data_IF_947816861206
#
_entry.id   IF_947816861206
#
_cell.length_a   1.000
_cell.length_b   1.000
_cell.length_c   1.000
_cell.angle_alpha   90.00
_cell.angle_beta   90.00
_cell.angle_gamma   90.00
#
_symmetry.space_group_name_H-M   'P 1'
#
loop_
_entity.id
_entity.type
_entity.pdbx_description
1 polymer ?
#
# COMPACT_ATOMS: atom_id res chain seq x y z
N UNK A 1 19.05 27.21 10.64
CA UNK A 1 19.64 26.19 10.65
C UNK A 1 18.87 25.13 10.70
N UNK A 2 19.12 24.12 9.68
CA UNK A 2 18.62 22.54 9.45
C UNK A 2 18.60 22.21 10.94
N UNK A 3 17.90 21.56 11.44
CA UNK A 3 18.07 20.64 12.78
C UNK A 3 18.37 19.74 12.88
N UNK A 4 19.27 19.36 13.85
CA UNK A 4 20.18 17.97 13.89
C UNK A 4 19.53 16.95 14.05
N UNK A 5 18.29 16.58 14.46
CA UNK A 5 17.30 15.06 14.70
C UNK A 5 15.96 15.69 14.39
N UNK A 6 15.48 15.16 13.81
CA UNK A 6 13.67 15.47 13.74
C UNK A 6 13.06 13.59 14.51
N UNK A 7 11.93 14.16 15.08
CA UNK A 7 11.31 12.96 15.87
C UNK A 7 10.21 13.22 15.31
N UNK A 8 9.50 12.16 15.08
CA UNK A 8 7.88 11.96 14.29
C UNK A 8 7.28 11.31 15.49
N UNK A 9 5.80 11.45 16.04
CA UNK A 9 5.45 10.89 16.54
C UNK A 9 4.30 9.25 15.88
N UNK A 10 4.79 8.63 15.84
CA UNK A 10 3.96 7.65 14.74
C UNK A 10 2.36 7.58 15.33
N UNK A 11 1.15 7.37 15.08
CA UNK A 11 -0.03 7.21 15.41
C UNK A 11 -0.08 5.94 15.73
N UNK A 12 -0.51 5.73 17.32
CA UNK A 12 -0.88 4.19 18.02
C UNK A 12 -1.55 3.53 16.90
N UNK A 13 -0.41 2.31 16.69
CA UNK A 13 -1.75 1.09 16.61
C UNK A 13 -2.37 0.77 17.84
N UNK A 14 -3.40 0.19 17.89
CA UNK A 14 -3.99 -0.40 19.14
C UNK A 14 -3.36 -1.56 19.19
N UNK A 15 -2.55 -1.64 20.79
CA UNK A 15 -1.58 -2.59 21.14
C UNK A 15 -2.45 -4.01 20.57
N UNK A 16 -1.48 -4.66 19.59
CA UNK A 16 -1.87 -5.99 19.34
C UNK A 16 -1.51 -7.31 20.36
N UNK A 17 -2.01 -8.05 20.64
CA UNK A 17 -1.89 -9.04 21.69
C UNK A 17 -0.67 -9.47 21.48
N UNK A 18 0.04 -10.13 22.18
CA UNK A 18 1.66 -10.84 21.92
C UNK A 18 1.34 -11.78 20.63
N UNK A 19 0.09 -12.97 20.88
CA UNK A 19 0.15 -13.34 19.56
C UNK A 19 -0.34 -12.95 18.27
N UNK A 20 -0.97 -11.77 18.39
CA UNK A 20 -1.30 -10.95 17.13
C UNK A 20 0.15 -10.40 16.71
N UNK A 21 1.41 -10.18 17.45
CA UNK A 21 2.37 -9.59 16.80
C UNK A 21 3.50 -10.43 16.51
N UNK A 22 3.19 -11.82 17.17
CA UNK A 22 3.82 -13.14 16.47
C UNK A 22 3.71 -13.39 15.47
N UNK A 23 2.10 -13.60 15.46
CA UNK A 23 1.46 -14.08 13.61
C UNK A 23 1.61 -12.77 12.83
N UNK A 24 1.97 -11.81 13.39
CA UNK A 24 2.50 -10.83 12.11
C UNK A 24 4.09 -10.58 11.46
N UNK A 25 5.02 -10.83 12.85
CA UNK A 25 6.27 -11.42 12.69
C UNK A 25 6.90 -12.19 11.27
N UNK A 26 5.74 -13.56 11.96
CA UNK A 26 6.10 -14.82 10.92
C UNK A 26 5.39 -14.62 9.67
N UNK A 27 4.48 -13.52 9.54
CA UNK A 27 3.67 -13.30 8.36
C UNK A 27 4.38 -12.48 7.26
N UNK A 28 5.32 -11.45 8.27
CA UNK A 28 6.60 -10.98 7.78
C UNK A 28 7.42 -11.82 6.81
N UNK A 29 7.78 -12.54 7.89
CA UNK A 29 9.39 -13.25 7.47
C UNK A 29 8.73 -14.40 6.29
N UNK A 30 7.98 -14.90 6.08
CA UNK A 30 6.91 -15.36 5.13
C UNK A 30 6.98 -14.70 3.67
N UNK A 31 6.60 -13.61 4.06
CA UNK A 31 6.24 -12.70 2.97
C UNK A 31 7.81 -11.97 2.29
N UNK A 32 8.55 -12.11 2.97
CA UNK A 32 10.51 -11.78 3.05
C UNK A 32 11.05 -13.09 2.02
N UNK A 33 10.86 -14.13 2.41
CA UNK A 33 11.12 -15.33 1.99
C UNK A 33 10.67 -15.30 0.78
N UNK A 34 8.84 -15.28 0.39
CA UNK A 34 8.50 -15.41 -0.97
C UNK A 34 8.97 -14.50 -1.49
N UNK A 35 9.38 -13.12 -1.24
CA UNK A 35 9.93 -12.20 -1.93
C UNK A 35 11.20 -12.18 -2.67
N UNK A 36 12.18 -12.92 -1.59
CA UNK A 36 13.20 -13.13 -1.97
C UNK A 36 13.16 -14.58 -3.56
N UNK A 37 12.37 -15.88 -2.89
CA UNK A 37 12.29 -16.43 -4.33
C UNK A 37 12.11 -15.63 -5.68
N UNK A 38 11.27 -14.81 -5.25
CA UNK A 38 10.36 -14.30 -6.54
C UNK A 38 11.35 -13.50 -7.46
N UNK A 39 12.70 -12.60 -6.79
CA UNK A 39 13.25 -11.94 -7.32
C UNK A 39 14.73 -12.94 -8.12
N UNK A 40 14.76 -13.79 -7.29
CA UNK A 40 15.76 -14.84 -7.77
C UNK A 40 15.51 -15.62 -9.09
N UNK A 41 13.72 -15.52 -9.56
CA UNK A 41 13.31 -15.98 -10.39
C UNK A 41 13.40 -15.24 -11.37
N UNK A 42 13.07 -13.57 -11.03
CA UNK A 42 13.00 -12.95 -11.89
C UNK A 42 14.32 -12.34 -12.55
N UNK A 43 15.57 -12.98 -12.06
CA UNK A 43 16.60 -12.84 -12.29
C UNK A 43 17.02 -13.99 -13.32
N UNK A 44 17.11 -15.03 -12.90
CA UNK A 44 16.76 -16.97 -13.62
C UNK A 44 16.06 -17.07 -14.75
N UNK A 45 14.95 -16.78 -14.56
CA UNK A 45 14.27 -16.98 -15.36
C UNK A 45 13.77 -15.82 -16.44
N UNK A 46 13.39 -14.91 -15.70
CA UNK A 46 13.03 -13.30 -17.07
C UNK A 46 14.19 -12.55 -17.41
N UNK A 47 15.30 -12.96 -16.89
CA UNK A 47 16.59 -11.83 -17.19
C UNK A 47 16.51 -10.75 -16.87
N UNK A 48 15.61 -10.47 -15.49
CA UNK A 48 15.89 -9.05 -14.89
C UNK A 48 16.96 -8.92 -14.21
N UNK A 49 18.07 -8.57 -14.12
CA UNK A 49 19.18 -8.77 -13.29
C UNK A 49 18.57 -7.44 -12.13
N UNK A 50 18.09 -6.63 -12.06
CA UNK A 50 18.13 -5.74 -10.70
C UNK A 50 15.89 -5.84 -10.50
N UNK A 51 15.58 -6.59 -10.18
CA UNK A 51 13.91 -6.22 -9.88
C UNK A 51 14.02 -5.43 -8.88
N UNK A 52 13.14 -4.62 -9.53
CA UNK A 52 12.37 -3.65 -8.30
C UNK A 52 10.87 -4.28 -7.58
N UNK A 53 10.66 -3.41 -6.48
CA UNK A 53 9.13 -4.07 -5.82
C UNK A 53 7.87 -4.05 -6.56
N UNK A 54 8.26 -3.02 -7.98
CA UNK A 54 6.94 -3.60 -9.27
C UNK A 54 7.00 -4.65 -10.03
N UNK A 55 8.08 -5.27 -10.08
CA UNK A 55 8.52 -6.48 -10.82
C UNK A 55 8.06 -7.76 -10.00
N UNK A 56 8.38 -7.89 -8.65
CA UNK A 56 7.97 -8.35 -7.72
C UNK A 56 6.34 -8.50 -7.83
N UNK A 57 5.97 -7.38 -8.20
CA UNK A 57 4.12 -7.24 -7.64
C UNK A 57 3.48 -8.03 -9.06
N UNK A 58 4.42 -7.46 -10.17
CA UNK A 58 4.01 -7.82 -11.81
C UNK A 58 3.90 -9.44 -11.60
N UNK A 59 4.99 -10.60 -11.36
CA UNK A 59 5.48 -11.44 -11.17
C UNK A 59 4.18 -12.15 -10.25
N UNK A 60 4.05 -11.51 -8.91
CA UNK A 60 2.79 -12.36 -8.29
C UNK A 60 1.65 -12.20 -8.85
N UNK A 61 1.25 -11.09 -9.09
CA UNK A 61 -0.04 -11.17 -10.32
C UNK A 61 0.15 -11.51 -11.51
N UNK A 62 0.53 -11.51 -11.95
CA UNK A 62 1.02 -12.90 -13.12
C UNK A 62 0.91 -13.93 -12.81
N UNK A 63 1.17 -14.81 -12.11
CA UNK A 63 0.67 -16.13 -11.80
C UNK A 63 -0.59 -16.09 -10.85
N UNK A 64 -0.74 -15.33 -9.95
CA UNK A 64 -2.07 -15.23 -9.50
C UNK A 64 -3.41 -14.83 -10.49
N UNK A 65 -3.34 -14.59 -11.55
CA UNK A 65 -4.08 -14.49 -13.00
C UNK A 65 -3.90 -15.61 -14.04
N UNK A 66 -2.97 -16.62 -13.82
CA UNK A 66 -2.64 -17.65 -14.64
C UNK A 66 -2.52 -16.95 -15.85
N UNK A 67 -1.02 -16.26 -16.17
CA UNK A 67 -0.40 -15.25 -17.10
C UNK A 67 -1.81 -14.75 -18.05
N UNK A 68 -3.21 -14.72 -17.89
CA UNK A 68 -4.10 -13.60 -18.40
C UNK A 68 -4.28 -12.12 -17.78
N UNK A 69 -4.55 -11.02 -18.53
CA UNK A 69 -4.70 -10.03 -18.48
C UNK A 69 -6.35 -9.81 -17.56
N UNK A 70 -6.54 -9.16 -16.17
CA UNK A 70 -7.36 -9.30 -15.47
C UNK A 70 -8.69 -8.63 -17.18
N UNK A 71 -8.83 -7.85 -17.55
CA UNK A 71 -9.67 -7.07 -17.93
C UNK A 71 -10.23 -8.11 -19.25
N UNK A 72 -9.15 -8.19 -19.91
CA UNK A 72 -9.23 -8.82 -21.16
C UNK A 72 -9.33 -10.47 -21.35
N UNK A 73 -9.26 -11.29 -20.35
CA UNK A 73 -8.55 -12.57 -20.21
C UNK A 73 -7.41 -13.00 -21.51
N UNK A 74 -7.10 -12.07 -22.02
CA UNK A 74 -5.98 -12.42 -22.81
C UNK A 74 -4.63 -12.87 -22.18
N UNK A 75 -3.58 -13.68 -23.08
CA UNK A 75 -2.83 -14.31 -22.65
C UNK A 75 -1.57 -12.83 -22.16
N UNK A 76 -0.86 -12.78 -21.32
CA UNK A 76 0.35 -12.24 -20.90
C UNK A 76 1.53 -12.85 -21.53
N UNK A 77 2.35 -11.92 -22.30
CA UNK A 77 3.42 -12.55 -22.55
C UNK A 77 4.62 -12.13 -21.96
N UNK A 78 5.66 -13.04 -21.07
CA UNK A 78 6.15 -12.74 -20.18
C UNK A 78 7.35 -12.08 -20.37
N UNK A 79 7.72 -12.55 -21.90
CA UNK A 79 9.09 -11.58 -22.13
C UNK A 79 8.51 -10.16 -22.26
N UNK A 80 7.71 -9.67 -22.77
CA UNK A 80 7.33 -8.79 -22.97
C UNK A 80 6.93 -7.55 -21.46
N UNK A 81 6.36 -8.85 -20.50
CA UNK A 81 6.12 -8.06 -18.90
C UNK A 81 7.01 -6.91 -18.43
N UNK A 82 8.08 -7.63 -18.58
CA UNK A 82 9.33 -7.13 -18.19
C UNK A 82 10.35 -6.07 -18.75
N UNK A 83 10.37 -6.65 -20.11
CA UNK A 83 11.28 -5.87 -21.08
C UNK A 83 10.45 -4.79 -21.88
N UNK A 84 9.07 -4.36 -21.93
CA UNK A 84 7.99 -3.58 -22.48
C UNK A 84 7.71 -2.75 -21.20
N UNK A 85 7.88 -1.51 -21.47
CA UNK A 85 7.16 -0.70 -20.26
C UNK A 85 5.73 -0.69 -20.46
N UNK A 86 5.53 -0.74 -21.64
CA UNK A 86 4.13 -0.30 -22.69
C UNK A 86 3.15 -1.19 -22.83
N UNK A 87 3.72 -2.67 -22.07
CA UNK A 87 3.25 -4.00 -22.61
C UNK A 87 1.69 -3.64 -21.42
N UNK A 88 2.28 -4.36 -19.77
CA UNK A 88 1.67 -4.66 -19.53
C UNK A 88 1.39 -3.63 -17.97
N UNK A 89 0.64 -3.41 -17.51
CA UNK A 89 0.93 -2.32 -15.94
C UNK A 89 0.29 -3.14 -14.73
N UNK A 90 0.44 -2.94 -13.74
CA UNK A 90 -0.46 -3.17 -12.16
C UNK A 90 -1.57 -1.65 -12.32
N UNK A 91 -2.49 -2.47 -12.04
CA UNK A 91 -3.92 -1.67 -12.28
C UNK A 91 -4.82 -1.78 -10.95
N UNK A 92 -5.22 -0.22 -10.10
CA UNK A 92 -6.26 -0.31 -8.95
C UNK A 92 -7.48 -0.89 -9.72
N UNK A 93 -7.84 -2.17 -8.94
CA UNK A 93 -9.51 -2.75 -9.35
C UNK A 93 -10.15 -1.19 -8.84
N UNK A 94 -10.39 -0.74 -7.81
CA UNK A 94 -10.84 0.63 -7.40
C UNK A 94 -9.80 1.75 -7.39
N UNK A 95 -10.10 2.80 -8.15
CA UNK A 95 -9.31 3.47 -9.05
C UNK A 95 -8.56 4.36 -7.40
N UNK A 96 -7.22 4.36 -7.74
CA UNK A 96 -6.50 4.91 -6.09
C UNK A 96 -7.06 6.47 -5.92
N UNK A 97 -7.53 7.33 -7.04
CA UNK A 97 -8.27 8.80 -7.02
C UNK A 97 -9.69 8.32 -6.23
N UNK A 98 -10.34 7.64 -6.40
CA UNK A 98 -11.27 7.28 -5.89
C UNK A 98 -11.26 6.53 -4.30
N UNK A 99 -10.48 5.14 -4.09
CA UNK A 99 -10.26 4.59 -2.96
C UNK A 99 -9.25 4.72 -1.83
N UNK A 100 -8.03 5.74 -2.32
CA UNK A 100 -6.41 5.56 -1.62
C UNK A 100 -6.44 4.39 -1.00
N UNK A 101 -6.28 3.50 -1.84
CA UNK A 101 -6.29 1.85 -1.52
C UNK A 101 -4.72 1.62 -2.46
N UNK A 102 -3.97 1.63 -1.93
CA UNK A 102 -2.70 0.60 -2.53
C UNK A 102 -2.25 -0.39 -2.12
N UNK A 103 -3.22 -1.40 -1.27
CA UNK A 103 -2.84 -2.47 -0.95
C UNK A 103 -3.19 -3.79 -2.53
N UNK A 104 -1.80 -4.96 -1.79
CA UNK A 104 -2.71 -6.24 -2.89
C UNK A 104 -3.52 -6.69 -3.36
N UNK A 105 -4.70 -6.14 -2.47
CA UNK A 105 -5.77 -7.18 -2.80
C UNK A 105 -7.03 -6.09 -3.69
N UNK A 106 -6.33 -4.53 -3.67
CA UNK A 106 -6.81 -3.78 -4.71
C UNK A 106 -5.82 -3.56 -6.16
N UNK A 107 -5.04 -4.54 -6.42
CA UNK A 107 -4.56 -4.46 -7.90
C UNK A 107 -4.90 -5.44 -8.64
N UNK A 108 -4.31 -5.67 -10.10
CA UNK A 108 -4.55 -6.44 -11.06
C UNK A 108 -3.16 -6.26 -11.94
N UNK A 109 -2.87 -7.18 -12.90
CA UNK A 109 -2.03 -7.00 -13.73
C UNK A 109 -3.11 -7.27 -14.95
N UNK A 110 -2.73 -6.03 -15.79
CA UNK A 110 -3.48 -5.58 -17.39
C UNK A 110 -2.73 -5.23 -18.61
N UNK A 111 -3.01 -5.36 -19.49
CA UNK A 111 -2.61 -4.99 -20.46
C UNK A 111 -3.11 -3.13 -20.65
N UNK A 112 -1.93 -2.05 -20.86
CA UNK A 112 -1.91 -1.13 -20.87
C UNK A 112 -3.00 -0.85 -21.61
N UNK A 113 -3.22 -1.33 -22.75
CA UNK A 113 -4.56 -0.68 -23.61
C UNK A 113 -5.91 -0.57 -22.88
N UNK A 114 -6.00 -1.82 -21.94
CA UNK A 114 -7.04 -2.29 -21.30
C UNK A 114 -7.52 -1.11 -20.01
N UNK A 115 -6.25 -0.96 -18.99
CA UNK A 115 -5.99 0.05 -18.50
C UNK A 115 -6.24 1.28 -18.70
N UNK A 116 -6.15 1.53 -19.77
CA UNK A 116 -6.13 3.54 -20.64
C UNK A 116 -8.01 3.25 -20.69
N UNK A 117 -8.61 2.31 -21.40
CA UNK A 117 -10.02 2.24 -21.22
C UNK A 117 -10.56 2.35 -20.15
N UNK A 118 -10.47 1.49 -19.31
CA UNK A 118 -10.94 1.55 -18.45
C UNK A 118 -10.86 2.89 -17.15
N UNK A 119 -9.94 3.26 -17.24
CA UNK A 119 -9.92 4.72 -16.60
C UNK A 119 -10.27 5.17 -15.51
N UNK A 120 -10.85 5.75 -14.81
CA UNK A 120 -11.28 5.63 -13.50
C UNK A 120 -12.44 5.21 -12.81
N UNK A 121 -12.80 3.97 -13.93
CA UNK A 121 -14.04 3.46 -13.55
C UNK A 121 -13.75 2.32 -12.44
N UNK A 122 -14.92 1.56 -12.26
CA UNK A 122 -13.99 0.19 -11.69
C UNK A 122 -14.41 -0.52 -12.30
N UNK A 123 -14.11 -2.06 -12.34
CA UNK A 123 -13.94 -2.93 -13.52
C UNK A 123 -15.54 -3.75 -13.82
N UNK A 124 -16.60 -3.53 -13.05
CA UNK A 124 -17.74 -3.49 -13.65
C UNK A 124 -18.37 -2.34 -14.01
N UNK A 125 -17.89 -1.51 -13.81
CA UNK A 125 -18.41 0.13 -15.03
C UNK A 125 -18.00 0.26 -15.89
N UNK A 126 -16.57 -0.47 -16.22
CA UNK A 126 -15.99 -0.59 -17.65
C UNK A 126 -16.35 -1.76 -18.54
N UNK A 127 -16.75 -2.53 -17.57
CA UNK A 127 -17.85 -3.49 -18.52
C UNK A 127 -19.45 -3.45 -18.64
N UNK A 128 -19.55 -2.57 -18.45
CA UNK A 128 -21.06 -2.35 -18.22
C UNK A 128 -21.98 -2.20 -19.56
N UNK A 129 -20.90 -1.90 -20.64
CA UNK A 129 -22.04 -1.79 -21.61
C UNK A 129 -21.21 -3.08 -22.66
N UNK A 130 -20.60 -4.30 -22.39
CA UNK A 130 -20.66 -5.42 -22.74
C UNK A 130 -20.92 -6.45 -22.08
N UNK A 131 -21.80 -7.28 -22.29
CA UNK A 131 -22.45 -8.41 -21.42
C UNK A 131 -21.89 -9.30 -21.23
N UNK A 132 -21.59 -9.76 -22.76
CA UNK A 132 -20.49 -10.80 -23.05
C UNK A 132 -19.41 -11.04 -22.18
N UNK A 133 -18.39 -9.85 -22.26
CA UNK A 133 -17.16 -9.73 -21.45
C UNK A 133 -17.42 -9.53 -20.00
N UNK A 134 -18.22 -8.99 -19.30
CA UNK A 134 -19.20 -9.20 -17.89
C UNK A 134 -19.06 -10.34 -17.72
N UNK A 135 -20.07 -11.40 -17.94
CA UNK A 135 -20.31 -12.55 -17.93
C UNK A 135 -18.50 -13.43 -17.94
N UNK A 136 -18.02 -13.24 -18.96
CA UNK A 136 -16.66 -13.69 -19.06
C UNK A 136 -15.61 -13.19 -17.52
N UNK A 137 -15.65 -12.24 -17.26
CA UNK A 137 -15.07 -11.58 -16.26
C UNK A 137 -15.49 -11.95 -15.00
N UNK A 138 -16.95 -11.92 -15.01
CA UNK A 138 -17.62 -12.66 -13.54
C UNK A 138 -17.34 -14.48 -13.46
N UNK A 139 -17.42 -15.14 -14.02
CA UNK A 139 -16.72 -16.43 -14.58
C UNK A 139 -15.62 -16.66 -13.68
N UNK A 140 -14.66 -15.74 -14.50
CA UNK A 140 -12.87 -15.96 -14.23
C UNK A 140 -12.22 -15.67 -12.77
N UNK A 141 -13.58 -14.50 -12.16
CA UNK A 141 -13.00 -13.50 -11.01
C UNK A 141 -13.49 -14.79 -9.98
N UNK A 142 -14.76 -15.36 -10.35
CA UNK A 142 -14.99 -16.56 -9.91
C UNK A 142 -14.05 -17.58 -9.23
N UNK A 143 -13.72 -18.17 -10.53
CA UNK A 143 -13.06 -19.72 -10.66
C UNK A 143 -11.32 -19.08 -10.35
N UNK A 144 -11.04 -18.33 -10.52
CA UNK A 144 -8.97 -17.97 -10.65
C UNK A 144 -9.04 -17.22 -8.95
N UNK A 145 -9.73 -16.79 -8.98
CA UNK A 145 -9.28 -15.60 -7.98
C UNK A 145 -9.46 -15.76 -6.45
N UNK A 146 -9.08 -16.25 -5.75
CA UNK A 146 -8.30 -17.39 -4.67
C UNK A 146 -9.23 -16.38 -3.31
N UNK A 147 -8.61 -14.70 -3.14
CA UNK A 147 -8.83 -13.69 -2.32
C UNK A 147 -10.09 -13.54 -2.31
N UNK A 148 -10.47 -13.60 -1.27
CA UNK A 148 -11.93 -13.14 -1.15
C UNK A 148 -12.28 -11.68 -1.01
N UNK A 149 -11.31 -10.75 -0.44
CA UNK A 149 -11.39 -9.10 -0.68
C UNK A 149 -10.91 -8.75 -1.92
N UNK A 150 -10.30 -9.09 -2.97
CA UNK A 150 -9.82 -9.23 -4.29
C UNK A 150 -10.74 -9.54 -4.73
N UNK A 151 -12.29 -10.45 -5.07
CA UNK A 151 -13.15 -10.57 -5.40
C UNK A 151 -14.19 -9.84 -4.99
N UNK A 152 -14.22 -9.30 -3.91
CA UNK A 152 -15.99 -8.43 -3.79
C UNK A 152 -15.45 -7.39 -4.27
N UNK A 153 -13.76 -6.64 -4.69
CA UNK A 153 -13.43 -5.32 -5.24
C UNK A 153 -13.68 -5.54 -6.78
N UNK A 154 -13.21 -6.61 -7.15
CA UNK A 154 -13.75 -6.93 -8.90
C UNK A 154 -14.96 -6.67 -8.95
N UNK A 155 -15.65 -7.52 -8.21
CA UNK A 155 -17.11 -7.93 -8.84
C UNK A 155 -17.95 -6.24 -7.69
N UNK A 156 -17.16 -5.48 -7.90
CA UNK A 156 -17.88 -4.18 -6.86
C UNK A 156 -18.66 -3.57 -8.38
N UNK A 157 -20.14 -3.75 -8.09
CA UNK A 157 -20.90 -3.04 -9.29
C UNK A 157 -20.81 -1.82 -9.00
N UNK A 158 -21.54 -0.92 -7.93
CA UNK A 158 -21.11 0.47 -7.70
C UNK A 158 -20.37 0.46 -6.66
N UNK A 159 -19.97 1.76 -7.13
CA UNK A 159 -19.08 2.68 -6.20
C UNK A 159 -19.34 4.20 -5.90
N UNK A 160 -20.51 4.50 -5.07
CA UNK A 160 -20.87 5.54 -5.00
C UNK A 160 -20.07 6.20 -3.92
N UNK A 161 -20.81 7.78 -4.39
CA UNK A 161 -19.89 8.95 -3.59
C UNK A 161 -19.85 8.97 -2.04
N UNK A 162 -21.18 8.22 -1.41
CA UNK A 162 -21.23 7.60 -0.35
C UNK A 162 -19.78 7.04 0.31
N UNK A 163 -20.39 5.31 -0.54
CA UNK A 163 -19.18 4.65 -0.52
C UNK A 163 -17.85 4.86 -0.34
N UNK A 164 -16.99 5.90 -1.55
CA UNK A 164 -15.95 6.54 -2.02
C UNK A 164 -15.65 7.25 -0.89
N UNK A 165 -16.86 8.02 0.23
CA UNK A 165 -16.40 8.95 0.91
C UNK A 165 -15.84 8.19 2.18
N UNK A 166 -16.59 6.93 2.36
CA UNK A 166 -16.36 6.14 3.55
C UNK A 166 -15.38 5.29 3.64
N UNK A 167 -14.84 5.03 2.52
CA UNK A 167 -13.90 4.78 1.73
C UNK A 167 -12.43 5.31 2.02
N UNK A 168 -12.75 6.22 1.51
CA UNK A 168 -11.38 7.57 2.03
C UNK A 168 -11.16 7.83 3.06
N UNK A 169 -12.56 8.01 4.01
CA UNK A 169 -12.59 8.46 5.04
C UNK A 169 -11.81 7.05 6.09
N UNK A 170 -11.86 6.14 5.90
CA UNK A 170 -11.11 4.67 6.73
C UNK A 170 -10.08 4.30 6.09
N UNK A 171 -9.10 5.11 5.20
CA UNK A 171 -7.97 5.22 4.81
C UNK A 171 -6.99 6.17 4.80
N UNK A 172 -8.16 7.20 5.22
CA UNK A 172 -7.33 9.04 5.13
C UNK A 172 -6.88 8.47 7.10
N UNK A 173 -8.28 8.09 7.42
CA UNK A 173 -7.99 8.08 9.52
C UNK A 173 -6.37 7.21 9.57
N UNK A 174 -5.90 6.45 8.47
CA UNK A 174 -4.27 6.11 8.65
C UNK A 174 -3.83 7.44 8.74
N UNK A 175 -3.32 7.86 9.85
CA UNK A 175 -2.22 9.04 10.86
C UNK A 175 -1.10 7.99 10.58
N UNK A 176 -1.34 6.82 10.39
CA UNK A 176 0.46 6.02 10.41
C UNK A 176 0.15 5.91 8.86
N UNK A 177 -0.31 6.30 7.75
CA UNK A 177 -0.12 6.52 7.15
C UNK A 177 1.06 7.53 6.58
N UNK A 178 0.10 8.60 6.59
CA UNK A 178 0.85 10.53 6.79
C UNK A 178 2.10 10.23 7.59
N UNK A 179 2.23 9.76 8.54
CA UNK A 179 3.14 9.70 9.78
C UNK A 179 4.92 8.54 8.51
N UNK A 180 4.10 7.22 8.35
CA UNK A 180 5.08 6.53 7.58
C UNK A 180 5.52 7.16 6.48
N UNK A 181 4.88 7.96 5.72
CA UNK A 181 4.81 8.68 3.95
C UNK A 181 6.37 9.55 4.78
N UNK A 182 5.49 10.65 5.75
CA UNK A 182 6.31 11.89 6.13
C UNK A 182 7.86 10.99 7.10
N UNK A 183 7.60 10.02 6.94
CA UNK A 183 8.98 9.52 8.13
C UNK A 183 10.23 9.06 6.72
N UNK A 184 9.74 8.63 5.71
CA UNK A 184 10.35 7.86 4.34
C UNK A 184 10.71 9.28 3.60
N UNK A 185 9.96 10.42 3.78
CA UNK A 185 9.82 11.64 2.65
C UNK A 185 11.41 12.66 3.31
N UNK A 186 11.57 12.63 4.54
CA UNK A 186 12.30 13.31 5.49
C UNK A 186 13.53 12.42 5.12
N UNK A 187 13.76 11.02 5.93
CA UNK A 187 14.82 9.99 5.32
C UNK A 187 15.26 9.44 4.46
N UNK A 188 14.99 10.51 3.15
CA UNK A 188 15.12 9.98 1.98
C UNK A 188 15.74 11.67 1.13
N UNK A 189 14.62 12.74 1.73
CA UNK A 189 15.06 13.97 0.52
C UNK A 189 15.62 14.86 1.73
N UNK A 190 15.27 15.22 3.15
CA UNK A 190 16.23 15.95 3.71
C UNK A 190 17.34 16.24 4.87
N UNK A 191 18.08 16.54 4.44
CA UNK A 191 19.60 16.63 4.86
C UNK A 191 19.61 17.81 6.18
N UNK A 192 20.11 16.69 7.39
CA UNK A 192 20.44 17.61 8.50
C UNK A 192 21.82 17.99 8.78
N UNK A 193 21.71 19.13 9.24
CA UNK A 193 23.03 19.77 10.12
C UNK A 193 23.91 18.17 10.83
N UNK A 194 25.06 18.61 10.22
CA UNK A 194 26.30 17.38 11.00
C UNK A 194 26.35 17.92 12.53
N UNK A 195 25.83 17.01 13.06
CA UNK A 195 25.27 16.93 14.68
C UNK A 195 26.64 15.86 15.34
N UNK A 196 26.78 16.30 16.95
CA UNK A 196 28.07 15.40 17.56
C UNK A 196 26.77 14.40 17.78
N UNK A 197 26.39 13.18 17.12
CA UNK A 197 25.71 12.03 17.69
C UNK A 197 26.20 10.90 16.89
N UNK A 198 26.06 9.77 17.89
CA UNK A 198 26.76 8.39 17.47
C UNK A 198 25.36 7.70 16.87
N UNK A 199 24.26 8.50 16.66
CA UNK A 199 23.31 7.69 15.84
C UNK A 199 23.42 7.70 14.41
N UNK A 200 23.11 6.40 13.76
CA UNK A 200 23.22 6.23 12.69
C UNK A 200 21.86 7.01 12.06
N UNK A 201 20.89 6.93 12.93
CA UNK A 201 19.35 7.47 12.19
C UNK A 201 19.09 8.68 13.52
N UNK A 202 18.59 9.57 12.13
CA UNK A 202 18.73 11.22 13.05
C UNK A 202 17.16 11.64 12.78
N UNK A 203 16.32 10.98 11.96
CA UNK A 203 15.29 10.73 12.18
C UNK A 203 14.57 9.55 12.51
N UNK A 204 13.80 9.75 13.84
CA UNK A 204 13.27 8.92 14.75
C UNK A 204 11.86 8.70 14.36
N UNK A 205 11.48 7.97 14.62
CA UNK A 205 9.93 7.46 15.08
C UNK A 205 9.78 7.55 16.53
N UNK A 206 8.92 8.09 16.53
CA UNK A 206 8.26 8.03 18.65
C UNK A 206 6.96 6.94 18.80
N UNK A 207 7.11 6.56 19.44
CA UNK A 207 5.45 6.06 20.31
C UNK A 207 5.11 7.10 21.27
N UNK A 208 3.91 7.19 20.78
CA UNK A 208 2.73 7.68 21.09
C UNK A 208 2.51 7.49 23.20
N UNK A 209 3.08 6.10 23.32
CA UNK A 209 3.12 5.95 24.86
C UNK A 209 4.40 6.54 25.43
N UNK A 210 5.76 6.90 24.72
CA UNK A 210 6.72 7.31 25.09
C UNK A 210 6.35 9.44 25.06
N UNK A 211 5.63 9.41 24.46
CA UNK A 211 5.28 11.00 24.59
C UNK A 211 3.95 11.33 25.92
N UNK A 212 3.55 10.04 26.30
CA UNK A 212 2.58 10.08 27.11
C UNK A 212 3.12 9.72 28.33
N UNK A 213 4.30 9.47 28.55
CA UNK A 213 5.06 8.75 29.72
C UNK A 213 5.81 10.20 30.41
N UNK A 214 6.26 10.86 29.43
CA UNK A 214 7.09 12.27 29.59
C UNK A 214 6.08 13.20 29.54
N UNK A 215 5.20 13.80 29.38
CA UNK A 215 4.34 14.51 29.35
C UNK A 215 3.64 14.14 31.38
N UNK A 216 3.06 13.08 31.16
CA UNK A 216 2.78 12.41 33.25
C UNK A 216 3.98 13.02 33.92
N UNK A 217 5.17 12.88 33.86
CA UNK A 217 6.48 13.44 34.49
C UNK A 217 6.54 14.84 34.91
N UNK A 218 6.20 15.14 33.33
CA UNK A 218 6.71 16.90 33.41
C UNK A 218 5.06 17.06 33.99
N UNK A 219 3.92 16.63 34.78
CA UNK A 219 2.82 17.08 35.17
C UNK A 219 2.12 17.96 34.02
N UNK A 220 2.36 17.84 32.68
CA UNK A 220 1.24 17.84 31.76
C UNK A 220 0.17 17.26 31.08
N UNK A 221 -0.82 17.70 31.41
CA UNK A 221 -2.72 17.29 31.20
C UNK A 221 -2.63 17.37 29.33
N UNK A 222 -3.04 16.61 29.03
CA UNK A 222 -3.51 16.52 27.29
C UNK A 222 -5.05 16.73 27.34
N UNK A 223 -5.40 18.16 27.71
CA UNK A 223 -6.96 18.15 26.92
C UNK A 223 -7.35 18.27 25.61
N UNK A 224 -8.18 17.37 25.53
CA UNK A 224 -8.16 17.19 23.82
C UNK A 224 -9.45 18.37 23.34
N UNK A 225 -10.27 19.20 24.25
CA UNK A 225 -11.55 19.81 23.94
C UNK A 225 -11.33 20.54 23.24
N UNK A 226 -9.52 21.34 23.27
CA UNK A 226 -9.01 22.49 22.60
C UNK A 226 -8.48 22.34 21.20
N UNK A 227 -8.96 21.72 20.20
CA UNK A 227 -8.77 21.07 19.09
C UNK A 227 -7.51 20.66 18.82
N UNK A 228 -6.54 21.03 17.85
CA UNK A 228 -5.30 19.85 17.54
C UNK A 228 -3.99 20.49 18.57
N UNK A 229 -4.35 21.25 19.46
CA UNK A 229 -3.30 22.33 20.46
C UNK A 229 -2.46 20.81 21.08
N UNK A 230 -3.27 19.52 21.33
CA UNK A 230 -2.88 18.70 21.96
C UNK A 230 -1.48 18.06 21.39
N UNK A 231 -1.70 18.28 20.19
CA UNK A 231 -0.32 17.55 19.26
C UNK A 231 1.14 18.78 19.04
N UNK A 232 0.95 20.03 19.50
CA UNK A 232 1.78 21.22 19.64
C UNK A 232 2.49 20.05 21.04
N UNK A 233 1.39 20.12 22.33
CA UNK A 233 1.98 19.76 23.29
C UNK A 233 2.81 18.26 23.08
N UNK A 234 2.33 17.46 22.34
CA UNK A 234 3.48 16.50 22.25
C UNK A 234 4.57 16.54 21.53
N UNK A 235 4.71 17.78 20.55
CA UNK A 235 5.74 17.91 20.07
C UNK A 235 6.95 18.63 21.05
N UNK A 236 6.35 19.09 22.05
CA UNK A 236 7.20 20.09 22.57
C UNK A 236 7.91 19.17 23.80
N UNK A 237 7.62 17.82 24.21
CA UNK A 237 7.95 16.85 25.44
C UNK A 237 8.74 15.58 24.68
N UNK A 238 8.51 15.89 23.36
CA UNK A 238 9.93 14.58 22.13
C UNK A 238 11.01 15.45 22.34
#
# INVERSE_FOLDING_TARGET
CPPVEIHIEMARELAKSFDERQKMTKSIEENQSHNERIKERLQKEFNVPYPSGQDIVKLKLYEEQNETCAYSQKHIDAAKLFHDPNYAEVDHIIPYSRSFDDTYNNKVLVLTAENRQKGNRTPMEYLSGDEARKKQFVAWVKSDIKKQRKRENLLREKFTADAENDWKARHLQDTQYISRFMLNYLQNNYELTPGNTDRKRRIIPVNGAVTAYVRKRLGISKIRENGDLHHAVDATVI
#
